data_IF_921420576673
#
_entry.id   IF_921420576673
#
_cell.length_a   1.000
_cell.length_b   1.000
_cell.length_c   1.000
_cell.angle_alpha   90.00
_cell.angle_beta   90.00
_cell.angle_gamma   90.00
#
_symmetry.space_group_name_H-M   'P 1'
#
loop_
_entity.id
_entity.type
_entity.pdbx_description
1 polymer ?
#
# COMPACT_ATOMS: atom_id res chain seq x y z
N UNK A 1 0.50 18.03 -9.78
CA UNK A 1 -0.52 18.18 -10.99
C UNK A 1 -0.56 19.92 -11.69
N UNK A 2 -1.08 20.60 -10.46
CA UNK A 2 -1.29 22.39 -10.77
C UNK A 2 -0.12 22.98 -11.06
N UNK A 3 1.21 22.36 -10.50
CA UNK A 3 2.48 23.03 -10.51
C UNK A 3 3.22 22.67 -11.91
N UNK A 4 2.67 20.94 -11.82
CA UNK A 4 3.28 20.49 -13.27
C UNK A 4 2.67 21.60 -14.53
N UNK A 5 1.33 21.27 -14.53
CA UNK A 5 1.07 22.27 -15.50
C UNK A 5 1.08 23.91 -15.86
N UNK A 6 1.48 24.55 -14.69
CA UNK A 6 1.40 26.09 -14.43
C UNK A 6 2.98 25.93 -15.02
N UNK A 7 4.10 25.26 -15.03
CA UNK A 7 5.47 25.06 -15.85
C UNK A 7 5.37 24.18 -17.48
N UNK A 8 5.14 23.78 -17.37
CA UNK A 8 4.53 23.46 -19.09
C UNK A 8 3.52 24.59 -20.18
N UNK A 9 2.66 25.22 -19.06
CA UNK A 9 2.06 26.27 -19.43
C UNK A 9 3.21 27.63 -19.75
N UNK A 10 3.72 27.83 -19.32
CA UNK A 10 5.09 28.96 -18.47
C UNK A 10 6.19 28.58 -19.63
N UNK A 11 6.56 27.39 -20.07
CA UNK A 11 7.45 27.00 -21.03
C UNK A 11 6.95 27.25 -22.25
N UNK A 12 5.61 27.07 -22.77
CA UNK A 12 5.24 27.38 -23.80
C UNK A 12 5.19 29.35 -24.15
N UNK A 13 5.34 29.75 -23.49
CA UNK A 13 5.69 31.00 -24.00
C UNK A 13 7.30 31.59 -24.49
N UNK A 14 7.61 30.76 -24.75
CA UNK A 14 8.83 30.53 -25.69
C UNK A 14 9.25 29.35 -26.27
N UNK A 15 9.33 27.90 -25.85
CA UNK A 15 9.32 26.35 -27.20
C UNK A 15 8.67 25.71 -25.42
N UNK A 16 7.35 25.16 -26.38
CA UNK A 16 6.45 23.81 -25.48
C UNK A 16 7.44 22.57 -24.72
N UNK A 17 6.97 22.62 -23.51
CA UNK A 17 7.64 21.72 -23.01
C UNK A 17 6.60 20.41 -22.38
N UNK A 18 6.35 19.59 -22.79
CA UNK A 18 5.36 18.80 -22.62
C UNK A 18 5.64 18.41 -20.14
N UNK A 19 3.75 17.96 -20.44
CA UNK A 19 3.52 18.50 -19.15
C UNK A 19 4.25 16.96 -18.53
N UNK A 20 4.33 15.79 -19.50
CA UNK A 20 4.96 14.51 -18.99
C UNK A 20 6.69 14.71 -18.52
N UNK A 21 7.58 15.71 -19.38
CA UNK A 21 8.29 15.82 -19.52
C UNK A 21 8.90 17.05 -18.02
N UNK A 22 8.07 17.96 -17.54
CA UNK A 22 7.82 18.34 -16.76
C UNK A 22 7.84 17.86 -15.35
N UNK A 23 6.86 16.56 -15.07
CA UNK A 23 6.42 15.89 -14.43
C UNK A 23 7.65 15.05 -13.88
N UNK A 24 8.38 14.48 -15.02
CA UNK A 24 9.89 13.72 -14.85
C UNK A 24 11.35 14.51 -14.45
N UNK A 25 11.59 16.16 -14.66
CA UNK A 25 12.63 16.57 -14.70
C UNK A 25 12.09 17.22 -13.13
N UNK A 26 10.89 17.01 -12.78
CA UNK A 26 10.08 17.00 -11.03
C UNK A 26 10.46 15.70 -10.22
N UNK A 27 11.30 14.76 -10.90
CA UNK A 27 11.21 13.70 -9.64
C UNK A 27 12.67 13.18 -9.30
N UNK A 28 12.98 12.76 -8.15
CA UNK A 28 14.02 12.99 -7.34
C UNK A 28 14.58 14.04 -6.80
N UNK A 29 16.08 14.04 -6.44
CA UNK A 29 16.88 15.21 -5.32
C UNK A 29 16.93 16.33 -6.39
N UNK A 30 16.43 17.00 -5.95
CA UNK A 30 16.75 18.72 -6.44
C UNK A 30 16.00 20.10 -5.56
N UNK A 31 16.99 20.92 -5.70
CA UNK A 31 17.46 22.20 -5.00
C UNK A 31 16.50 23.40 -5.51
N UNK A 32 15.70 24.31 -5.06
CA UNK A 32 14.90 25.51 -5.91
C UNK A 32 15.95 26.32 -6.45
N UNK A 33 16.35 26.11 -7.40
CA UNK A 33 17.50 27.28 -7.74
C UNK A 33 16.93 28.06 -8.90
N UNK A 34 17.68 28.75 -9.25
CA UNK A 34 17.04 29.62 -10.67
C UNK A 34 17.95 28.59 -11.80
N UNK A 35 19.08 27.95 -11.54
CA UNK A 35 19.84 26.97 -12.44
C UNK A 35 18.82 25.90 -12.87
N UNK A 36 18.40 25.19 -11.83
CA UNK A 36 17.38 24.35 -11.69
C UNK A 36 16.31 24.82 -12.55
N UNK A 37 15.50 25.64 -12.15
CA UNK A 37 14.19 26.85 -12.96
C UNK A 37 14.39 26.68 -13.95
N UNK A 38 15.78 27.09 -14.28
CA UNK A 38 15.93 27.25 -16.26
C UNK A 38 15.99 26.09 -16.74
N UNK A 39 16.78 25.07 -16.42
CA UNK A 39 16.66 23.33 -16.97
C UNK A 39 15.24 22.97 -17.01
N UNK A 40 14.11 23.21 -15.79
CA UNK A 40 13.29 22.44 -15.99
C UNK A 40 11.91 22.98 -16.95
N UNK A 41 12.20 23.97 -17.56
CA UNK A 41 11.29 25.15 -18.49
C UNK A 41 12.31 24.80 -19.64
N UNK A 42 13.81 24.16 -20.01
CA UNK A 42 14.63 24.22 -21.40
C UNK A 42 13.92 23.35 -22.27
N UNK A 43 13.95 23.65 -23.51
CA UNK A 43 13.18 22.16 -24.82
C UNK A 43 13.95 21.09 -24.71
N UNK A 44 15.55 21.15 -24.48
CA UNK A 44 16.61 20.05 -24.35
C UNK A 44 17.75 20.22 -23.14
N UNK A 45 17.02 19.14 -22.16
CA UNK A 45 17.94 18.96 -21.18
C UNK A 45 18.88 17.81 -21.26
N UNK A 46 20.05 17.54 -21.22
CA UNK A 46 20.81 16.64 -21.24
C UNK A 46 20.58 16.40 -19.68
N UNK A 47 19.68 15.05 -19.69
CA UNK A 47 19.22 14.61 -18.22
C UNK A 47 19.98 13.55 -17.22
N UNK A 48 21.13 14.30 -17.67
CA UNK A 48 22.13 13.82 -16.26
C UNK A 48 22.26 13.36 -15.30
N UNK A 49 20.83 13.23 -14.97
CA UNK A 49 20.50 12.54 -13.61
C UNK A 49 19.99 11.21 -13.56
N UNK A 50 21.23 10.01 -13.79
CA UNK A 50 20.96 8.28 -14.31
C UNK A 50 20.30 7.90 -13.28
N UNK A 51 20.15 8.70 -11.68
CA UNK A 51 19.62 8.31 -10.87
C UNK A 51 17.61 8.63 -10.86
N UNK A 52 17.42 9.35 -11.64
CA UNK A 52 15.86 9.80 -11.74
C UNK A 52 14.74 8.47 -12.00
N UNK A 53 13.71 8.37 -11.34
CA UNK A 53 12.89 7.56 -11.85
C UNK A 53 11.74 8.43 -12.76
N UNK A 54 10.79 7.48 -13.49
CA UNK A 54 9.80 7.72 -13.93
C UNK A 54 8.41 8.43 -12.89
N UNK A 55 7.89 9.23 -13.45
CA UNK A 55 6.80 9.19 -12.83
C UNK A 55 5.56 8.06 -12.63
N UNK A 56 4.95 7.70 -11.77
CA UNK A 56 4.12 6.64 -11.54
C UNK A 56 3.11 7.10 -12.12
N UNK A 57 2.69 6.03 -13.20
CA UNK A 57 1.35 6.01 -13.15
C UNK A 57 0.37 4.99 -12.46
N UNK A 58 -1.11 5.51 -11.77
CA UNK A 58 -1.89 5.30 -10.55
C UNK A 58 -2.94 4.94 -11.41
N UNK A 59 -3.10 3.55 -10.65
CA UNK A 59 -4.58 3.34 -10.99
C UNK A 59 -5.63 4.05 -10.22
N UNK A 60 -7.07 3.99 -10.82
CA UNK A 60 -8.02 4.01 -10.48
C UNK A 60 -9.10 3.10 -9.64
N UNK A 61 -9.54 3.59 -8.22
CA UNK A 61 -10.20 2.89 -8.02
C UNK A 61 -11.45 1.71 -8.76
N UNK A 62 -11.73 0.48 -8.91
CA UNK A 62 -12.78 -0.07 -9.65
C UNK A 62 -13.79 0.17 -8.59
N UNK A 63 -15.11 0.47 -8.72
CA UNK A 63 -16.02 0.83 -7.72
C UNK A 63 -17.13 0.16 -8.16
N UNK A 64 -17.56 0.19 -9.98
CA UNK A 64 -18.56 -0.85 -10.61
C UNK A 64 -17.87 -2.38 -10.31
N UNK A 65 -19.25 -3.24 -11.13
CA UNK A 65 -18.89 -4.52 -11.39
C UNK A 65 -17.86 -4.49 -12.49
N UNK A 66 -16.97 -6.11 -12.55
CA UNK A 66 -15.99 -6.23 -14.15
C UNK A 66 -17.06 -5.75 -15.67
N UNK A 67 -17.96 -6.12 -15.40
CA UNK A 67 -18.87 -6.06 -16.43
C UNK A 67 -19.06 -4.68 -16.93
N UNK A 68 -18.86 -3.57 -16.55
CA UNK A 68 -18.63 -2.82 -16.59
C UNK A 68 -17.22 -1.78 -17.66
N UNK A 69 -15.98 -3.30 -17.47
CA UNK A 69 -14.76 -3.33 -18.29
C UNK A 69 -14.66 -3.85 -19.68
N UNK A 70 -15.73 -4.41 -20.39
CA UNK A 70 -15.76 -4.87 -21.60
C UNK A 70 -15.07 -6.27 -21.82
N UNK A 71 -14.52 -6.49 -22.50
CA UNK A 71 -14.21 -8.18 -23.01
C UNK A 71 -12.90 -8.49 -21.66
N UNK A 72 -12.97 -9.36 -21.10
CA UNK A 72 -11.73 -9.91 -20.24
C UNK A 72 -10.44 -10.10 -20.98
N UNK A 73 -10.32 -10.66 -22.05
CA UNK A 73 -9.10 -10.39 -22.53
C UNK A 73 -8.72 -9.58 -23.05
N UNK A 74 -9.04 -8.14 -22.97
CA UNK A 74 -8.51 -6.88 -22.80
C UNK A 74 -7.88 -6.79 -21.84
N UNK A 75 -8.01 -7.25 -21.00
CA UNK A 75 -7.54 -7.28 -19.24
C UNK A 75 -6.24 -8.14 -18.97
N UNK A 76 -5.22 -7.69 -18.30
CA UNK A 76 -4.34 -8.37 -17.85
C UNK A 76 -4.07 -8.03 -16.41
N UNK A 77 -4.74 -9.12 -15.44
CA UNK A 77 -5.00 -9.42 -14.05
C UNK A 77 -3.95 -9.90 -13.54
N UNK A 78 -3.55 -9.07 -12.12
CA UNK A 78 -2.39 -9.45 -11.43
C UNK A 78 -2.72 -9.14 -9.95
N UNK A 79 -2.08 -9.95 -8.99
CA UNK A 79 -2.28 -9.48 -7.73
C UNK A 79 -2.19 -8.15 -8.01
N UNK A 80 -3.17 -7.71 -6.47
CA UNK A 80 -2.61 -6.43 -5.64
C UNK A 80 -1.89 -6.61 -3.93
N UNK A 81 -0.48 -6.60 -4.50
CA UNK A 81 -0.21 -6.92 -3.43
C UNK A 81 0.05 -5.79 -2.41
N UNK A 82 0.45 -5.97 -0.91
CA UNK A 82 0.08 -5.15 -0.04
C UNK A 82 2.01 -4.95 0.54
N UNK A 83 2.19 -4.29 -0.38
CA UNK A 83 4.21 -3.85 -0.37
C UNK A 83 4.19 -2.34 -0.30
N UNK A 84 5.58 -1.55 -1.00
CA UNK A 84 6.31 -0.55 -1.03
C UNK A 84 6.01 -0.39 -2.53
N UNK A 85 5.32 0.03 -3.37
CA UNK A 85 5.77 0.30 -4.51
C UNK A 85 6.98 0.83 -5.10
N UNK A 86 7.41 0.66 -5.79
CA UNK A 86 9.25 1.01 -6.06
C UNK A 86 9.88 1.07 -7.72
N UNK A 87 10.84 1.78 -8.29
CA UNK A 87 11.23 1.39 -9.57
C UNK A 87 12.33 1.42 -8.96
N UNK A 88 12.73 0.25 -9.67
CA UNK A 88 14.24 -0.15 -9.78
C UNK A 88 15.25 0.48 -10.90
N UNK A 89 16.22 1.33 -10.75
CA UNK A 89 16.59 1.77 -12.01
C UNK A 89 18.69 1.09 -11.98
N UNK A 90 18.44 0.61 -13.11
CA UNK A 90 19.97 0.65 -13.44
C UNK A 90 20.31 1.22 -14.65
N UNK A 91 21.44 1.89 -14.85
CA UNK A 91 21.95 3.10 -15.42
C UNK A 91 23.20 3.44 -15.22
N UNK A 92 23.83 3.41 -16.13
CA UNK A 92 25.80 3.74 -16.06
C UNK A 92 26.38 3.02 -14.81
N UNK A 93 26.11 1.49 -15.42
CA UNK A 93 26.64 0.98 -13.72
C UNK A 93 26.41 0.75 -12.53
N UNK A 94 24.75 1.73 -12.46
CA UNK A 94 24.54 2.06 -10.95
C UNK A 94 23.01 1.66 -10.55
N UNK A 95 22.90 1.09 -9.42
CA UNK A 95 21.53 0.68 -9.12
C UNK A 95 21.20 2.05 -8.08
N UNK A 96 19.56 2.34 -8.72
CA UNK A 96 18.99 3.87 -7.94
C UNK A 96 17.31 2.26 -7.24
N UNK A 97 16.68 2.73 -5.91
CA UNK A 97 15.72 2.16 -5.92
C UNK A 97 14.75 3.26 -5.76
N UNK A 98 13.77 3.83 -5.72
CA UNK A 98 12.81 4.58 -5.43
C UNK A 98 11.44 4.47 -5.42
N UNK A 99 10.96 4.84 -4.07
CA UNK A 99 9.90 4.41 -3.98
C UNK A 99 8.50 5.43 -4.42
N UNK A 100 7.31 5.06 -4.34
CA UNK A 100 6.46 5.91 -5.20
C UNK A 100 5.89 7.39 -4.03
N UNK A 101 6.95 7.59 -3.22
CA UNK A 101 6.70 8.46 -1.88
C UNK A 101 7.72 9.53 -2.62
N UNK A 102 8.55 8.77 -3.49
CA UNK A 102 9.98 9.97 -3.85
C UNK A 102 11.12 10.25 -2.96
N UNK A 103 11.03 9.05 -2.31
CA UNK A 103 12.01 8.48 -1.41
C UNK A 103 13.60 7.81 -2.03
N UNK A 104 14.72 7.99 -2.63
CA UNK A 104 15.16 6.79 -2.33
C UNK A 104 15.82 6.02 -1.07
N UNK A 105 15.60 4.58 -1.56
CA UNK A 105 15.80 3.60 -0.79
C UNK A 105 16.67 2.65 -0.86
N UNK A 106 17.58 2.57 -1.46
CA UNK A 106 18.61 1.87 -2.13
C UNK A 106 19.24 1.19 -1.12
N UNK A 107 19.88 2.03 0.01
CA UNK A 107 20.37 1.39 1.23
C UNK A 107 19.54 0.57 1.62
N UNK A 108 18.45 0.41 1.97
CA UNK A 108 17.58 -0.05 2.64
C UNK A 108 17.08 -1.17 2.06
N UNK A 109 17.47 -1.83 0.52
CA UNK A 109 17.09 -3.52 0.37
C UNK A 109 18.35 -3.41 -0.43
N UNK A 110 19.25 -3.76 0.20
CA UNK A 110 20.80 -4.03 -0.34
C UNK A 110 20.65 -5.83 -1.17
N UNK A 111 19.89 -6.44 -0.77
CA UNK A 111 19.59 -7.53 -1.27
C UNK A 111 18.59 -7.65 -2.64
N UNK A 112 17.64 -6.75 -2.55
CA UNK A 112 17.47 -6.27 -4.23
C UNK A 112 18.28 -5.16 -5.05
N UNK A 113 19.07 -4.37 -4.90
CA UNK A 113 20.29 -3.97 -5.13
C UNK A 113 21.13 -4.77 -5.40
N UNK A 114 21.80 -5.84 -5.20
CA UNK A 114 22.78 -7.00 -5.58
C UNK A 114 22.01 -7.66 -6.39
N UNK A 115 20.86 -7.91 -6.43
CA UNK A 115 20.20 -8.94 -7.51
C UNK A 115 19.98 -8.33 -8.83
N UNK A 116 20.07 -6.82 -9.34
CA UNK A 116 19.68 -5.59 -9.91
C UNK A 116 21.58 -5.93 -11.05
N UNK A 117 22.20 -5.73 -10.22
CA UNK A 117 23.72 -6.23 -11.41
C UNK A 117 23.88 -7.08 -11.81
N UNK A 118 22.97 -8.10 -11.85
CA UNK A 118 22.46 -9.21 -13.19
C UNK A 118 21.49 -8.43 -14.44
N UNK A 119 21.27 -7.36 -14.20
CA UNK A 119 20.30 -6.40 -14.95
C UNK A 119 21.05 -5.62 -16.25
N UNK A 120 20.65 -5.98 -16.98
CA UNK A 120 21.25 -5.42 -18.41
C UNK A 120 21.55 -3.41 -17.79
N UNK A 121 22.52 -2.91 -18.66
CA UNK A 121 23.11 -1.39 -18.38
C UNK A 121 21.00 -0.50 -19.21
N UNK A 122 20.58 0.91 -18.86
CA UNK A 122 19.39 1.13 -18.87
C UNK A 122 18.32 0.00 -19.18
N UNK A 123 18.33 -0.44 -17.99
CA UNK A 123 16.79 -0.87 -17.62
C UNK A 123 16.20 -0.54 -16.01
N UNK A 124 15.50 -0.03 -16.18
CA UNK A 124 13.88 0.52 -15.60
C UNK A 124 12.91 -0.24 -15.17
N UNK A 125 12.77 -0.76 -13.96
CA UNK A 125 11.61 -2.29 -13.65
C UNK A 125 11.00 -1.25 -12.24
N UNK A 126 9.35 -1.40 -13.04
CA UNK A 126 8.35 -0.99 -11.60
C UNK A 126 8.05 -2.28 -10.90
N UNK A 127 7.74 -2.44 -9.45
CA UNK A 127 7.57 -3.23 -8.79
C UNK A 127 7.11 -2.97 -7.53
N UNK A 128 6.52 -4.00 -6.59
CA UNK A 128 6.41 -3.74 -5.24
C UNK A 128 7.45 -4.96 -4.36
N UNK A 129 7.67 -3.90 -3.37
CA UNK A 129 8.70 -4.22 -2.38
C UNK A 129 8.09 -5.42 -1.45
N UNK A 130 8.38 -6.16 -1.24
CA UNK A 130 7.33 -6.82 -0.34
C UNK A 130 8.26 -8.10 0.71
N UNK A 131 8.06 -8.58 1.89
CA UNK A 131 8.56 -9.26 2.66
C UNK A 131 8.69 -10.51 2.27
N UNK A 132 9.35 -11.30 2.11
CA UNK A 132 9.09 -12.65 1.24
C UNK A 132 10.44 -13.47 2.00
N UNK A 133 9.38 -15.09 2.68
CA UNK A 133 10.14 -16.18 3.32
C UNK A 133 9.81 -17.23 2.60
N UNK A 134 10.10 -18.44 2.47
CA UNK A 134 10.24 -19.83 1.69
C UNK A 134 8.93 -19.57 0.99
N UNK A 135 9.19 -18.55 -0.35
CA UNK A 135 8.61 -18.54 -1.66
C UNK A 135 7.06 -17.83 -1.68
N UNK A 136 6.70 -17.02 -0.15
CA UNK A 136 5.66 -16.79 -0.17
C UNK A 136 5.57 -15.32 0.94
N UNK A 137 5.00 -14.32 0.38
CA UNK A 137 4.93 -13.15 0.94
C UNK A 137 4.71 -12.84 2.43
N UNK A 138 5.24 -12.26 3.16
CA UNK A 138 5.16 -12.38 4.51
C UNK A 138 3.95 -11.38 4.62
N UNK A 139 3.19 -10.96 6.13
CA UNK A 139 2.88 -9.75 6.30
C UNK A 139 3.23 -8.49 6.31
N UNK A 140 2.49 -7.16 5.63
CA UNK A 140 2.84 -6.01 5.50
C UNK A 140 3.65 -5.59 6.75
N UNK A 141 3.46 -5.88 7.79
CA UNK A 141 4.03 -5.48 9.46
C UNK A 141 5.74 -5.94 9.14
N UNK A 142 5.86 -7.13 9.14
CA UNK A 142 7.72 -7.08 8.72
C UNK A 142 8.23 -6.11 7.98
N UNK A 143 7.61 -6.13 6.91
CA UNK A 143 8.62 -4.84 6.16
C UNK A 143 8.03 -3.38 6.66
N UNK A 144 6.88 -3.37 8.00
CA UNK A 144 7.55 -1.92 8.60
C UNK A 144 8.59 -2.05 9.19
N UNK A 145 9.06 -3.20 10.14
CA UNK A 145 10.29 -2.88 10.73
C UNK A 145 11.33 -2.59 9.89
N UNK A 146 11.75 -2.76 8.71
CA UNK A 146 12.69 -1.94 7.77
C UNK A 146 12.99 -0.46 7.98
N UNK A 147 11.66 -0.36 7.73
CA UNK A 147 10.81 1.00 7.02
C UNK A 147 11.21 2.10 8.15
N UNK A 148 11.85 3.24 8.15
CA UNK A 148 12.29 3.90 8.85
C UNK A 148 13.84 3.92 9.42
N UNK A 149 14.24 2.39 9.49
CA UNK A 149 15.74 2.02 10.07
C UNK A 149 16.69 2.92 8.79
N UNK A 150 17.54 3.89 9.54
CA UNK A 150 19.41 4.13 8.70
C UNK A 150 19.66 3.06 8.81
N UNK A 151 20.22 2.24 9.82
CA UNK A 151 20.82 1.41 9.19
C UNK A 151 20.30 -0.21 9.25
N UNK A 152 20.52 -1.05 8.67
CA UNK A 152 20.23 -2.54 8.76
C UNK A 152 21.24 -3.53 9.14
N UNK A 153 20.84 -4.42 10.56
CA UNK A 153 21.73 -5.69 11.13
C UNK A 153 21.10 -7.02 10.08
N UNK A 154 22.85 -7.39 9.75
CA UNK A 154 22.33 -8.65 9.23
C UNK A 154 21.37 -9.60 9.62
N UNK A 155 21.00 -9.51 10.66
CA UNK A 155 20.21 -10.33 11.78
C UNK A 155 18.44 -9.68 11.29
N UNK A 156 18.40 -8.57 11.00
CA UNK A 156 17.35 -7.86 10.47
C UNK A 156 17.21 -7.95 8.52
N UNK A 157 17.92 -8.34 7.78
CA UNK A 157 18.19 -8.56 6.75
C UNK A 157 17.90 -10.45 6.42
N UNK A 158 18.04 -11.24 7.38
CA UNK A 158 17.62 -12.45 7.29
C UNK A 158 16.19 -12.49 8.23
N UNK A 159 15.74 -11.81 9.13
CA UNK A 159 14.24 -12.14 9.74
C UNK A 159 13.54 -11.77 8.68
N UNK A 160 14.17 -10.57 7.75
CA UNK A 160 12.63 -9.95 7.08
C UNK A 160 13.49 -9.89 5.49
N UNK A 161 13.93 -10.90 5.15
CA UNK A 161 14.37 -11.00 3.36
C UNK A 161 13.24 -10.43 2.66
N UNK A 162 13.52 -9.75 1.39
CA UNK A 162 12.68 -8.59 0.81
C UNK A 162 13.25 -8.88 -0.85
N UNK A 163 11.91 -8.88 -1.47
CA UNK A 163 11.95 -8.99 -3.08
C UNK A 163 11.32 -7.52 -3.62
N UNK A 164 11.98 -7.41 -5.28
CA UNK A 164 11.09 -6.64 -5.63
C UNK A 164 10.30 -7.28 -6.46
N UNK A 165 8.96 -7.81 -6.64
CA UNK A 165 8.02 -8.26 -7.29
C UNK A 165 7.66 -7.51 -8.71
N UNK A 166 8.39 -7.69 -9.97
CA UNK A 166 8.47 -6.79 -10.78
C UNK A 166 7.02 -7.08 -11.45
N UNK A 167 6.59 -6.06 -12.29
CA UNK A 167 5.22 -5.75 -12.97
C UNK A 167 5.09 -5.54 -14.20
N UNK A 168 5.93 -4.39 -14.36
CA UNK A 168 6.44 -3.51 -15.66
C UNK A 168 7.82 -3.45 -16.00
N UNK A 169 8.19 -2.76 -17.28
CA UNK A 169 9.18 -2.99 -18.01
C UNK A 169 9.10 -0.90 -18.47
N UNK A 170 9.76 -0.16 -17.95
CA UNK A 170 9.58 1.41 -18.54
C UNK A 170 10.77 1.99 -19.13
N UNK A 171 12.03 1.48 -19.21
CA UNK A 171 13.33 1.12 -20.20
C UNK A 171 13.78 -0.22 -20.11
N UNK A 172 14.07 0.35 -21.53
CA UNK A 172 15.23 -1.27 -21.94
C UNK A 172 16.63 -1.12 -22.59
N UNK A 173 17.63 -1.03 -22.78
CA UNK A 173 18.89 -1.15 -23.29
C UNK A 173 19.06 0.58 -23.33
N UNK A 174 18.04 1.15 -22.31
CA UNK A 174 18.58 3.14 -22.25
C UNK A 174 17.61 3.59 -23.64
N UNK A 175 16.52 2.42 -24.03
CA UNK A 175 15.42 3.77 -24.36
C UNK A 175 13.43 3.17 -23.80
N UNK A 176 13.36 4.52 -23.68
CA UNK A 176 12.29 4.83 -22.97
C UNK A 176 10.73 3.90 -23.72
N UNK A 177 10.47 3.07 -22.92
CA UNK A 177 9.42 2.15 -23.50
C UNK A 177 7.86 1.80 -22.82
N UNK A 178 7.71 3.70 -22.33
CA UNK A 178 6.48 3.88 -21.83
C UNK A 178 5.25 4.18 -22.30
N UNK A 179 5.92 4.50 -23.79
CA UNK A 179 5.09 4.82 -25.02
C UNK A 179 4.43 3.33 -25.61
N UNK A 180 4.93 2.31 -25.25
CA UNK A 180 4.71 0.62 -25.76
C UNK A 180 3.39 0.44 -25.16
N UNK A 181 2.27 -0.61 -25.84
CA UNK A 181 1.23 -1.16 -25.01
C UNK A 181 2.03 -1.87 -23.93
N UNK A 182 1.52 -2.13 -22.28
CA UNK A 182 1.41 -3.05 -21.82
C UNK A 182 1.62 -4.81 -22.22
N UNK A 183 0.73 -5.07 -22.77
CA UNK A 183 1.81 -6.65 -23.65
C UNK A 183 2.89 -6.57 -23.89
N UNK A 184 3.59 -5.46 -24.62
CA UNK A 184 4.73 -5.61 -25.70
C UNK A 184 5.73 -5.43 -24.03
N UNK A 185 5.40 -4.33 -23.53
CA UNK A 185 6.37 -4.42 -22.06
C UNK A 185 6.63 -5.51 -21.40
N UNK A 186 5.51 -6.25 -21.39
CA UNK A 186 5.58 -7.21 -20.10
C UNK A 186 6.15 -9.11 -20.91
N UNK A 187 5.79 -8.83 -22.10
CA UNK A 187 6.85 -10.02 -22.81
C UNK A 187 8.17 -9.98 -22.95
N UNK A 188 8.42 -8.37 -23.02
CA UNK A 188 9.75 -8.18 -22.91
C UNK A 188 10.71 -8.35 -21.57
N UNK A 189 9.48 -7.51 -20.17
CA UNK A 189 9.85 -7.90 -18.79
C UNK A 189 10.31 -9.73 -18.50
N UNK A 190 9.21 -10.42 -19.26
CA UNK A 190 9.32 -11.81 -19.10
C UNK A 190 10.22 -12.53 -19.65
N UNK A 191 10.91 -12.01 -21.05
CA UNK A 191 12.26 -12.90 -21.16
C UNK A 191 13.52 -12.10 -20.49
N UNK A 192 12.92 -10.59 -20.08
CA UNK A 192 14.32 -11.02 -19.27
C UNK A 192 14.87 -11.65 -17.93
N UNK A 193 13.61 -11.25 -17.36
CA UNK A 193 13.80 -12.14 -15.93
C UNK A 193 13.42 -13.86 -15.62
N UNK A 194 12.84 -14.31 -16.58
CA UNK A 194 12.51 -15.81 -16.91
C UNK A 194 13.69 -16.50 -16.77
N UNK A 195 14.80 -15.83 -17.42
CA UNK A 195 16.26 -16.39 -17.79
C UNK A 195 17.19 -16.41 -16.31
N UNK A 196 16.86 -14.64 -16.16
CA UNK A 196 17.84 -14.75 -14.52
C UNK A 196 17.26 -15.58 -13.33
N UNK A 197 16.26 -15.98 -13.06
CA UNK A 197 15.62 -16.49 -12.30
C UNK A 197 16.09 -16.41 -10.79
N UNK A 198 16.45 -14.51 -10.70
CA UNK A 198 16.73 -14.55 -9.64
C UNK A 198 15.56 -14.22 -8.53
N UNK A 199 15.67 -14.79 -7.42
CA UNK A 199 14.82 -14.62 -5.82
C UNK A 199 14.78 -13.51 -5.58
N UNK A 200 15.40 -12.37 -5.57
CA UNK A 200 15.12 -10.89 -5.46
C UNK A 200 14.44 -10.35 -6.58
N UNK A 201 13.80 -10.51 -8.06
CA UNK A 201 13.38 -9.92 -8.60
C UNK A 201 12.59 -11.10 -9.51
N UNK A 202 11.69 -11.26 -8.44
CA UNK A 202 10.45 -12.37 -8.50
C UNK A 202 9.69 -11.68 -9.99
N UNK A 203 8.97 -12.57 -11.04
CA UNK A 203 8.21 -11.74 -11.99
C UNK A 203 6.62 -11.76 -11.25
N UNK A 204 5.49 -11.06 -11.08
CA UNK A 204 4.21 -10.64 -10.87
C UNK A 204 3.44 -11.96 -11.35
N UNK A 205 2.97 -12.59 -11.12
CA UNK A 205 2.23 -13.81 -11.60
C UNK A 205 0.85 -12.85 -12.67
N UNK A 206 0.58 -13.22 -13.28
CA UNK A 206 -0.70 -12.60 -14.25
C UNK A 206 -1.88 -13.78 -13.58
N UNK A 207 -2.73 -13.15 -12.89
CA UNK A 207 -4.00 -13.80 -12.62
C UNK A 207 -4.95 -14.51 -14.24
N UNK A 208 -4.53 -15.73 -14.51
CA UNK A 208 -5.63 -16.55 -15.26
C UNK A 208 -6.86 -16.32 -15.36
N UNK A 209 -7.95 -15.84 -16.65
CA UNK A 209 -8.96 -15.51 -16.65
C UNK A 209 -9.52 -15.78 -17.51
N UNK A 210 -10.43 -16.76 -18.24
CA UNK A 210 -11.21 -16.97 -19.56
C UNK A 210 -12.56 -16.08 -19.16
N UNK A 211 -13.22 -15.73 -18.41
CA UNK A 211 -14.39 -15.32 -17.90
C UNK A 211 -14.07 -14.02 -16.68
N UNK A 212 -15.60 -13.14 -16.14
CA UNK A 212 -15.29 -12.55 -15.43
C UNK A 212 -15.53 -12.89 -14.08
N UNK A 213 -16.39 -13.75 -13.86
CA UNK A 213 -16.63 -14.96 -13.03
C UNK A 213 -15.47 -15.32 -12.46
N UNK A 214 -14.34 -15.68 -13.36
CA UNK A 214 -13.18 -16.15 -12.99
C UNK A 214 -12.00 -15.25 -12.19
N UNK A 215 -12.19 -13.67 -12.33
CA UNK A 215 -11.60 -12.57 -11.62
C UNK A 215 -12.32 -12.12 -10.52
N UNK A 216 -13.61 -12.83 -9.92
CA UNK A 216 -14.61 -12.57 -8.50
C UNK A 216 -14.15 -14.01 -7.64
N UNK A 217 -13.84 -15.18 -8.50
CA UNK A 217 -13.09 -15.88 -7.94
C UNK A 217 -11.86 -16.40 -7.24
N UNK A 218 -11.31 -15.72 -8.09
CA UNK A 218 -9.70 -14.95 -7.62
C UNK A 218 -9.91 -13.94 -6.66
N UNK A 219 -10.56 -13.05 -7.17
CA UNK A 219 -10.49 -11.80 -5.64
C UNK A 219 -10.99 -12.69 -4.40
N UNK A 220 -12.30 -13.65 -4.32
CA UNK A 220 -12.34 -14.08 -3.50
C UNK A 220 -11.64 -14.95 -2.43
N UNK A 221 -11.00 -15.39 -3.28
CA UNK A 221 -9.50 -16.50 -2.64
C UNK A 221 -8.43 -15.61 -2.13
N UNK A 222 -8.61 -14.47 -2.26
CA UNK A 222 -7.21 -13.67 -1.56
C UNK A 222 -6.52 -13.74 -0.25
N UNK A 223 -7.37 -14.14 0.42
CA UNK A 223 -7.21 -14.31 2.35
C UNK A 223 -6.28 -15.08 2.64
N UNK A 224 -6.07 -16.10 1.26
CA UNK A 224 -4.61 -17.12 1.29
C UNK A 224 -3.42 -16.67 0.92
N UNK A 225 -3.62 -15.48 -0.07
CA UNK A 225 -2.57 -14.55 -0.53
C UNK A 225 -2.23 -14.08 0.19
N UNK A 226 -2.59 -12.99 1.07
CA UNK A 226 -1.75 -11.92 1.74
C UNK A 226 -2.19 -10.51 0.82
N UNK A 227 -3.07 -10.30 0.13
CA UNK A 227 -3.28 -9.50 -1.24
C UNK A 227 -4.31 -8.86 -1.00
N UNK A 228 -4.12 -7.57 -1.70
CA UNK A 228 -5.39 -6.50 -1.03
C UNK A 228 -6.75 -6.71 -2.19
N UNK A 229 -6.28 -7.40 -3.29
CA UNK A 229 -7.62 -7.87 -4.42
C UNK A 229 -6.83 -8.03 -5.63
N UNK A 230 -7.42 -7.21 -6.95
CA UNK A 230 -6.77 -7.71 -8.24
C UNK A 230 -6.16 -5.58 -8.58
N UNK A 231 -5.17 -6.38 -9.26
CA UNK A 231 -5.27 -5.11 -10.51
C UNK A 231 -5.20 -5.84 -12.15
N UNK A 232 -6.55 -5.11 -12.62
CA UNK A 232 -6.51 -4.80 -13.51
C UNK A 232 -6.31 -3.77 -14.74
N UNK A 233 -5.26 -4.03 -15.93
CA UNK A 233 -4.50 -3.08 -16.51
C UNK A 233 -4.95 -3.63 -17.99
N UNK A 234 -5.76 -2.32 -18.66
CA UNK A 234 -5.80 -3.00 -20.24
C UNK A 234 -4.32 -3.35 -20.72
N UNK A 235 -4.36 -4.45 -21.84
CA UNK A 235 -3.29 -4.98 -22.64
C UNK A 235 -2.18 -4.00 -23.45
N UNK A 236 -3.41 -3.17 -24.16
CA UNK A 236 -2.88 -1.90 -25.11
C UNK A 236 -2.77 -0.81 -24.19
N UNK A 237 -2.78 -0.61 -22.78
CA UNK A 237 -2.21 0.86 -22.61
C UNK A 237 -0.73 0.66 -22.40
N UNK A 238 -0.66 2.38 -22.90
CA UNK A 238 0.98 2.68 -21.94
C UNK A 238 0.63 3.05 -20.68
N UNK A 239 2.36 3.38 -20.26
CA UNK A 239 2.33 4.12 -19.21
C UNK A 239 2.16 5.25 -18.77
N UNK A 240 1.68 5.73 -18.43
CA UNK A 240 0.92 7.07 -18.67
C UNK A 240 1.51 7.94 -17.00
N UNK A 241 1.25 9.19 -16.97
CA UNK A 241 1.87 10.14 -15.54
C UNK A 241 0.83 10.05 -15.01
N UNK A 242 0.69 9.83 -13.55
CA UNK A 242 -0.09 10.16 -12.57
C UNK A 242 -1.40 9.09 -12.48
N UNK A 243 -2.66 9.60 -11.94
CA UNK A 243 -3.79 9.02 -12.44
C UNK A 243 -4.46 9.48 -13.14
N UNK A 244 -4.86 8.77 -14.12
CA UNK A 244 -5.81 8.50 -15.32
C UNK A 244 -6.17 7.41 -14.97
N UNK A 245 -8.06 7.61 -15.10
CA UNK A 245 -9.02 6.71 -15.28
C UNK A 245 -9.58 5.84 -17.06
N UNK A 246 -9.39 4.87 -17.12
CA UNK A 246 -9.85 4.01 -18.35
C UNK A 246 -9.01 2.51 -18.34
N UNK A 247 -7.51 2.76 -17.83
CA UNK A 247 -6.66 1.98 -18.29
C UNK A 247 -6.08 0.67 -17.38
N UNK A 248 -5.74 1.40 -15.97
CA UNK A 248 -5.51 0.72 -14.69
C UNK A 248 -6.52 0.76 -13.82
N UNK A 249 -6.87 0.17 -13.09
CA UNK A 249 -7.68 -0.27 -12.57
C UNK A 249 -7.54 -0.86 -10.91
N UNK A 250 -7.57 -0.52 -9.67
CA UNK A 250 -7.68 -1.57 -8.61
C UNK A 250 -9.00 -1.58 -7.82
N UNK A 251 -9.08 -3.46 -7.99
CA UNK A 251 -10.00 -4.03 -7.53
C UNK A 251 -10.47 -4.57 -6.40
N UNK A 252 -10.35 -3.70 -5.79
CA UNK A 252 -10.24 -4.14 -3.72
C UNK A 252 -11.26 -5.01 -3.44
N UNK A 253 -11.37 -5.55 -2.26
CA UNK A 253 -12.62 -6.31 -1.95
C UNK A 253 -12.60 -5.08 -0.90
N UNK A 254 -14.01 -5.02 -0.53
CA UNK A 254 -14.80 -4.61 0.83
C UNK A 254 -13.94 -3.97 2.18
N UNK A 255 -14.00 -3.24 2.64
CA UNK A 255 -12.96 -3.02 3.79
C UNK A 255 -14.01 -4.34 5.26
N UNK A 256 -13.41 -4.37 5.63
CA UNK A 256 -14.23 -4.95 6.99
C UNK A 256 -15.04 -3.76 7.66
N UNK A 257 -16.16 -3.81 8.02
CA UNK A 257 -16.86 -2.81 8.62
C UNK A 257 -17.02 -3.07 9.94
N UNK A 258 -17.45 -2.75 10.74
CA UNK A 258 -17.59 -2.08 12.17
C UNK A 258 -18.59 -1.15 12.87
N UNK A 259 -19.23 -1.01 13.60
CA UNK A 259 -19.71 0.13 13.74
C UNK A 259 -19.77 0.50 15.53
N UNK A 260 -18.92 1.91 15.84
CA UNK A 260 -18.48 2.07 16.40
C UNK A 260 -18.82 3.40 17.35
N UNK A 261 -18.49 3.03 18.53
CA UNK A 261 -18.46 4.52 19.34
C UNK A 261 -17.39 5.80 19.33
N UNK A 262 -17.58 7.14 19.02
CA UNK A 262 -16.63 8.03 19.02
C UNK A 262 -16.74 8.29 20.85
N UNK A 263 -15.74 8.01 21.02
CA UNK A 263 -15.17 8.43 22.59
C UNK A 263 -13.62 9.57 22.67
N UNK A 264 -13.39 9.85 21.80
CA UNK A 264 -12.59 11.20 21.79
C UNK A 264 -11.94 11.81 20.19
N UNK A 265 -11.81 12.98 20.23
CA UNK A 265 -11.93 13.78 19.39
C UNK A 265 -10.67 15.10 19.36
N UNK A 266 -9.62 14.82 18.55
CA UNK A 266 -8.69 16.10 18.39
C UNK A 266 -8.40 16.81 17.44
N UNK A 267 -8.21 17.93 17.31
CA UNK A 267 -8.12 18.92 16.08
C UNK A 267 -6.98 18.27 14.89
N UNK A 268 -7.59 18.74 13.97
CA UNK A 268 -7.12 18.50 12.64
C UNK A 268 -5.89 19.27 12.49
N UNK A 269 -5.05 19.14 11.62
CA UNK A 269 -3.68 19.59 11.43
C UNK A 269 -4.48 20.25 9.47
N UNK A 270 -3.03 21.62 9.34
CA UNK A 270 -3.55 22.37 8.05
C UNK A 270 -4.90 23.14 8.14
N UNK A 271 -5.39 22.72 7.06
CA UNK A 271 -6.80 23.65 6.54
C UNK A 271 -7.84 23.21 8.17
N UNK A 272 -7.79 22.17 8.50
CA UNK A 272 -8.54 21.37 9.41
C UNK A 272 -7.73 22.01 10.83
N UNK A 273 -7.22 22.65 11.32
CA UNK A 273 -6.94 23.50 12.08
C UNK A 273 -7.87 23.80 13.62
N UNK A 274 -8.57 24.25 12.60
CA UNK A 274 -9.83 25.11 13.56
C UNK A 274 -10.57 24.15 13.40
N UNK A 275 -10.92 22.92 13.77
CA UNK A 275 -12.08 22.24 13.52
C UNK A 275 -11.44 20.60 14.42
N UNK A 276 -12.24 19.83 14.78
CA UNK A 276 -12.03 18.52 15.52
C UNK A 276 -12.43 17.66 14.04
N UNK A 277 -10.90 16.87 13.71
CA UNK A 277 -11.36 16.19 12.65
C UNK A 277 -10.48 14.63 12.55
N UNK A 278 -10.08 14.50 13.76
CA UNK A 278 -9.39 12.85 14.15
C UNK A 278 -10.03 13.03 15.32
N UNK A 279 -10.85 11.33 15.08
CA UNK A 279 -11.39 10.61 15.84
C UNK A 279 -11.17 9.48 16.54
N UNK A 280 -11.02 9.35 17.56
CA UNK A 280 -11.14 7.20 18.63
C UNK A 280 -12.26 7.51 18.56
N UNK A 281 -12.21 5.87 17.98
CA UNK A 281 -13.11 4.89 17.93
C UNK A 281 -13.29 3.98 18.83
N UNK A 282 -14.30 3.14 19.53
CA UNK A 282 -14.22 2.28 20.20
C UNK A 282 -15.69 1.22 20.46
N UNK A 283 -15.51 0.18 20.59
CA UNK A 283 -16.27 -1.03 20.48
C UNK A 283 -16.82 -1.64 22.06
N UNK A 284 -17.26 -2.37 22.19
CA UNK A 284 -18.28 -2.44 23.58
C UNK A 284 -17.32 -3.77 23.83
N UNK A 285 -16.79 -3.67 25.06
CA UNK A 285 -16.54 -5.00 26.05
C UNK A 285 -16.89 -4.79 27.50
N UNK A 286 -17.33 -5.96 27.45
CA UNK A 286 -18.26 -6.35 28.91
C UNK A 286 -18.98 -4.79 30.13
N UNK A 287 -19.53 -4.22 29.10
CA UNK A 287 -20.43 -3.07 29.65
C UNK A 287 -19.24 -1.93 29.70
N UNK A 288 -17.62 -1.97 28.90
CA UNK A 288 -17.02 -0.67 28.68
C UNK A 288 -16.67 -0.32 27.57
N UNK A 289 -16.51 0.78 27.22
CA UNK A 289 -15.80 1.29 25.86
C UNK A 289 -14.59 1.49 25.38
N UNK A 290 -14.06 0.20 24.57
CA UNK A 290 -12.63 -0.06 24.73
C UNK A 290 -11.72 0.42 23.03
N UNK A 291 -11.33 1.53 23.16
CA UNK A 291 -11.04 1.80 22.18
C UNK A 291 -9.72 0.86 20.97
N UNK A 292 -10.35 1.30 19.81
CA UNK A 292 -9.02 0.33 19.12
C UNK A 292 -8.59 0.95 17.64
N UNK A 293 -9.04 2.43 16.94
CA UNK A 293 -9.27 3.12 15.54
C UNK A 293 -9.42 4.61 16.18
N UNK A 294 -8.63 5.18 15.36
CA UNK A 294 -8.35 6.09 14.95
C UNK A 294 -8.65 6.79 13.82
N UNK A 295 -9.77 7.83 13.16
CA UNK A 295 -9.74 8.37 11.64
C UNK A 295 -10.24 9.34 11.67
N UNK A 296 -9.12 9.68 10.82
CA UNK A 296 -9.58 11.37 10.24
C UNK A 296 -10.17 11.76 9.09
N UNK A 297 -10.99 10.63 8.49
CA UNK A 297 -11.44 11.04 6.69
C UNK A 297 -12.92 10.03 6.89
N UNK A 298 -13.51 10.58 5.81
CA UNK A 298 -15.14 9.75 5.24
C UNK A 298 -15.86 11.20 5.78
N UNK A 299 -15.71 11.43 6.51
CA UNK A 299 -16.93 12.71 6.59
C UNK A 299 -17.10 13.82 5.73
N UNK A 300 -18.30 14.25 5.17
CA UNK A 300 -18.15 15.02 4.33
C UNK A 300 -18.03 16.58 5.41
N UNK A 301 -17.71 17.50 4.69
CA UNK A 301 -17.67 19.47 5.39
C UNK A 301 -18.59 19.73 6.28
N UNK A 302 -20.18 18.97 6.04
CA UNK A 302 -21.07 19.28 6.43
C UNK A 302 -21.15 18.52 8.03
N UNK A 303 -21.08 17.12 7.94
CA UNK A 303 -20.86 16.37 9.50
C UNK A 303 -19.86 16.69 9.74
N UNK A 304 -18.63 17.06 9.65
CA UNK A 304 -17.89 17.51 10.02
C UNK A 304 -18.15 18.41 11.39
N UNK A 305 -18.37 19.42 10.36
CA UNK A 305 -19.14 20.73 11.36
C UNK A 305 -19.91 20.51 12.21
N UNK A 306 -20.85 19.31 12.23
CA UNK A 306 -22.08 18.65 13.06
C UNK A 306 -21.13 18.39 13.95
N UNK A 307 -20.26 17.15 14.03
CA UNK A 307 -19.29 16.90 14.96
C UNK A 307 -18.68 17.89 16.16
N UNK A 308 -17.98 18.83 14.93
CA UNK A 308 -17.64 19.87 16.33
C UNK A 308 -17.95 20.51 17.29
N UNK A 309 -19.12 20.89 16.36
CA UNK A 309 -19.99 21.66 17.30
C UNK A 309 -20.47 20.55 18.34
N UNK A 310 -20.80 19.39 17.99
CA UNK A 310 -21.28 18.05 18.86
C UNK A 310 -20.12 18.15 20.31
N UNK A 311 -18.82 18.15 19.97
CA UNK A 311 -17.34 18.03 20.45
C UNK A 311 -17.34 19.31 21.61
N UNK A 312 -17.35 20.45 21.02
CA UNK A 312 -17.69 21.43 21.68
C UNK A 312 -18.67 21.53 22.95
N UNK A 313 -19.26 20.68 22.74
CA UNK A 313 -20.91 21.06 23.29
C UNK A 313 -20.74 19.81 24.44
N UNK A 314 -20.53 18.88 24.06
CA UNK A 314 -19.93 17.40 24.79
C UNK A 314 -18.77 17.24 25.36
N UNK A 315 -17.66 17.92 25.65
CA UNK A 315 -16.74 17.33 26.24
C UNK A 315 -16.17 17.38 27.51
N UNK A 316 -16.21 15.95 27.86
CA UNK A 316 -15.99 16.21 29.68
C UNK A 316 -14.42 16.10 29.80
N UNK A 317 -13.61 15.61 29.69
CA UNK A 317 -12.28 15.98 29.65
C UNK A 317 -11.46 16.26 28.86
N UNK A 318 -10.27 16.86 29.29
CA UNK A 318 -9.06 18.07 28.34
C UNK A 318 -7.80 17.36 28.44
N UNK A 319 -7.27 16.55 27.67
CA UNK A 319 -6.09 16.06 27.81
C UNK A 319 -5.24 16.33 26.83
N UNK A 320 -4.24 17.71 27.13
CA UNK A 320 -3.71 18.49 25.85
C UNK A 320 -4.46 18.30 24.26
N UNK A 321 -4.40 18.48 23.72
CA UNK A 321 -4.96 18.57 21.97
C UNK A 321 -6.29 17.89 21.92
N UNK A 322 -6.61 16.56 22.74
CA UNK A 322 -7.54 15.64 22.83
C UNK A 322 -8.25 16.26 24.02
N UNK A 323 -9.86 15.36 23.30
CA UNK A 323 -10.99 15.97 24.20
C UNK A 323 -11.48 14.41 24.10
N UNK A 324 -11.72 14.34 25.25
CA UNK A 324 -13.18 13.25 26.05
C UNK A 324 -14.44 13.52 25.76
N UNK A 325 -15.38 12.87 25.17
CA UNK A 325 -16.74 13.16 24.34
C UNK A 325 -17.76 12.46 25.21
N UNK A 326 -18.36 13.09 25.80
CA UNK A 326 -19.96 11.95 26.06
C UNK A 326 -20.13 11.18 25.07
N UNK A 327 -20.10 9.98 25.32
CA UNK A 327 -20.27 8.58 23.77
C UNK A 327 -22.35 8.67 23.75
N UNK A 328 -22.00 9.26 22.48
CA UNK A 328 -23.79 9.19 21.68
C UNK A 328 -23.77 9.00 20.53
N UNK A 329 -22.81 9.13 19.65
CA UNK A 329 -21.92 9.03 18.21
C UNK A 329 -21.76 8.07 17.88
N UNK A 330 -22.71 7.17 17.05
CA UNK A 330 -21.94 6.07 16.41
C UNK A 330 -21.65 6.29 14.79
N UNK A 331 -20.73 5.56 14.89
CA UNK A 331 -20.10 5.57 13.13
C UNK A 331 -19.76 4.41 12.16
N UNK A 332 -19.88 3.70 11.29
CA UNK A 332 -19.31 2.33 10.78
C UNK A 332 -18.33 3.20 10.34
N UNK A 333 -16.73 2.22 10.63
CA UNK A 333 -15.91 2.49 10.06
C UNK A 333 -15.41 1.33 9.05
N UNK A 334 -14.41 1.37 8.44
CA UNK A 334 -13.72 0.51 7.14
C UNK A 334 -12.61 0.50 7.62
N UNK A 335 -12.53 -0.71 7.46
CA UNK A 335 -10.53 -0.65 7.26
C UNK A 335 -10.26 -1.91 6.71
N UNK A 336 -8.95 -1.90 6.36
CA UNK A 336 -8.11 -2.66 5.17
C UNK A 336 -7.86 -4.16 5.67
N UNK A 337 -7.14 -3.89 7.06
CA UNK A 337 -6.91 -5.24 7.88
C UNK A 337 -6.88 -4.93 9.00
N UNK A 338 -6.59 -6.33 9.53
CA UNK A 338 -7.15 -6.38 11.56
C UNK A 338 -5.97 -6.96 12.05
N UNK A 339 -5.13 -7.24 12.54
CA UNK A 339 -4.10 -7.85 13.34
C UNK A 339 -3.84 -7.55 15.25
N UNK A 340 -3.35 -8.79 15.09
CA UNK A 340 -3.13 -8.60 17.22
C UNK A 340 -2.27 -7.46 17.29
N UNK A 341 -2.38 -6.99 18.56
CA UNK A 341 -1.56 -5.70 18.77
C UNK A 341 -1.41 -6.04 20.39
N UNK A 342 -0.52 -6.04 20.88
CA UNK A 342 -0.07 -6.15 22.34
C UNK A 342 -0.56 -4.46 22.74
N UNK A 343 0.05 -3.75 21.59
CA UNK A 343 0.39 -2.06 22.44
C UNK A 343 -1.67 -1.64 22.67
N UNK A 344 -2.20 -1.91 22.03
CA UNK A 344 -3.38 -1.23 22.03
C UNK A 344 -4.14 -2.09 23.53
N UNK A 345 -5.34 -1.60 24.04
CA UNK A 345 -6.31 -2.03 25.40
C UNK A 345 -7.19 -2.86 24.34
N UNK A 346 -7.37 -2.84 23.18
CA UNK A 346 -8.60 -3.48 23.02
C UNK A 346 -7.38 -5.18 22.72
N UNK A 347 -6.25 -5.62 22.48
CA UNK A 347 -5.32 -6.50 21.89
C UNK A 347 -5.45 -6.78 20.38
N UNK A 348 -6.13 -5.76 19.41
CA UNK A 348 -5.59 -5.71 18.25
C UNK A 348 -5.43 -4.34 17.06
N UNK A 349 -4.49 -3.87 16.32
CA UNK A 349 -4.54 -2.41 15.39
C UNK A 349 -5.66 -3.28 14.03
N UNK A 350 -5.85 -2.00 13.95
CA UNK A 350 -6.82 -1.85 12.52
C UNK A 350 -5.81 -1.28 11.41
N UNK A 351 -6.56 -1.12 10.33
CA UNK A 351 -5.35 -0.47 9.34
C UNK A 351 -5.81 0.49 8.05
N UNK A 352 -5.81 1.28 8.14
CA UNK A 352 -6.36 2.15 7.16
C UNK A 352 -7.94 2.61 7.47
N UNK A 353 -8.47 2.37 8.72
CA UNK A 353 -9.33 3.09 9.46
C UNK A 353 -9.84 4.26 9.13
N UNK A 354 -10.97 4.23 8.10
CA UNK A 354 -11.78 5.60 8.08
C UNK A 354 -13.47 5.26 7.92
N UNK A 355 -14.15 6.60 8.53
CA UNK A 355 -15.48 6.48 8.45
C UNK A 355 -16.25 6.41 7.15
N UNK A 356 -17.01 5.30 7.29
CA UNK A 356 -17.68 5.21 5.68
C UNK A 356 -18.91 6.17 5.91
N UNK A 357 -19.86 6.25 7.00
CA UNK A 357 -20.98 6.70 7.27
C UNK A 357 -21.58 7.16 8.83
N UNK A 358 -22.26 8.04 9.10
CA UNK A 358 -22.55 8.15 10.50
C UNK A 358 -24.04 7.89 10.33
N UNK A 359 -24.02 6.70 11.80
CA UNK A 359 -24.74 5.63 11.82
C UNK A 359 -25.78 6.91 12.71
N UNK A 360 -26.83 7.58 12.35
CA UNK A 360 -27.77 8.17 12.98
C UNK A 360 -29.17 7.40 13.14
N UNK A 361 -29.28 6.27 12.51
CA UNK A 361 -30.31 5.63 12.94
C UNK A 361 -29.83 4.46 14.19
N UNK A 362 -28.61 4.72 14.83
CA UNK A 362 -28.28 3.30 15.69
C UNK A 362 -27.94 4.01 17.10
N UNK A 363 -28.14 3.43 18.27
CA UNK A 363 -27.93 3.75 19.62
C UNK A 363 -26.33 3.55 20.24
N UNK A 364 -26.27 4.27 20.72
CA UNK A 364 -24.47 3.26 21.30
C UNK A 364 -24.64 1.98 21.69
N UNK A 365 -25.51 1.74 22.37
CA UNK A 365 -25.54 0.19 23.00
C UNK A 365 -25.99 -0.80 21.62
N UNK A 366 -26.33 -0.84 20.55
CA UNK A 366 -26.44 -0.99 19.43
C UNK A 366 -24.80 -1.00 18.66
N UNK A 367 -24.11 -0.19 18.95
CA UNK A 367 -22.40 -0.84 18.39
C UNK A 367 -22.23 -1.71 18.98
N UNK A 368 -20.95 -2.04 17.73
CA UNK A 368 -20.06 -3.74 17.90
C UNK A 368 -19.42 -3.77 19.05
N UNK A 369 -19.41 -5.11 19.36
CA UNK A 369 -18.76 -5.75 20.63
C UNK A 369 -17.12 -5.98 20.06
N UNK A 370 -15.86 -5.64 21.33
CA UNK A 370 -14.78 -6.72 20.87
C UNK A 370 -14.51 -8.11 20.42
N UNK A 371 -15.56 -8.40 20.64
CA UNK A 371 -15.66 -10.16 20.32
C UNK A 371 -16.31 -10.10 18.85
N UNK A 372 -16.93 -9.33 18.50
CA UNK A 372 -17.00 -9.00 16.55
C UNK A 372 -15.96 -8.41 16.24
N UNK A 373 -15.17 -7.47 16.58
CA UNK A 373 -13.79 -6.97 15.84
C UNK A 373 -12.82 -7.95 15.99
N UNK A 374 -12.72 -8.92 16.97
CA UNK A 374 -12.06 -9.89 16.97
C UNK A 374 -12.07 -10.89 16.13
N UNK A 375 -13.65 -11.38 15.65
CA UNK A 375 -13.69 -12.54 15.18
C UNK A 375 -13.54 -12.11 13.36
N UNK A 376 -13.04 -11.05 13.07
CA UNK A 376 -12.44 -10.43 12.04
C UNK A 376 -10.75 -10.61 11.85
N UNK A 377 -9.70 -11.13 13.07
CA UNK A 377 -8.34 -11.41 12.86
C UNK A 377 -8.54 -12.66 12.09
N UNK A 378 -7.59 -13.13 11.22
CA UNK A 378 -6.97 -14.27 10.47
C UNK A 378 -6.82 -15.49 11.53
N UNK A 379 -7.82 -16.10 11.07
CA UNK A 379 -7.51 -17.58 11.99
C UNK A 379 -5.97 -17.80 12.27
N UNK A 380 -5.63 -18.42 12.93
CA UNK A 380 -4.30 -18.80 13.41
C UNK A 380 -4.38 -20.12 12.83
N UNK A 381 -3.41 -20.74 12.28
CA UNK A 381 -3.19 -21.95 11.42
C UNK A 381 -2.65 -22.28 12.25
N UNK A 382 -3.12 -23.60 13.50
CA UNK A 382 -3.29 -24.31 14.65
C UNK A 382 -1.35 -24.98 14.03
N UNK A 383 -0.34 -24.04 14.26
CA UNK A 383 1.23 -24.94 14.99
C UNK A 383 0.49 -25.95 15.59
N UNK A 384 0.39 -27.06 14.64
CA UNK A 384 0.92 -28.57 15.63
C UNK A 384 1.40 -28.84 15.98
N UNK A 385 1.09 -28.63 16.99
CA UNK A 385 1.98 -29.63 18.46
C UNK A 385 1.64 -30.87 18.14
N UNK A 386 2.10 -31.64 17.43
CA UNK A 386 2.51 -33.01 17.58
C UNK A 386 2.97 -33.53 18.67
N UNK A 387 2.12 -33.60 20.25
CA UNK A 387 2.36 -34.53 21.53
C UNK A 387 2.94 -35.65 21.31
N UNK A 388 4.27 -36.10 21.12
CA UNK A 388 4.98 -37.20 21.64
C UNK A 388 4.29 -37.69 22.90
N UNK A 389 3.18 -38.63 22.81
CA UNK A 389 2.79 -39.09 24.17
C UNK A 389 4.20 -40.99 23.81
N UNK A 390 5.05 -40.48 24.34
CA UNK A 390 5.90 -41.81 24.97
C UNK A 390 4.94 -42.46 25.74
N UNK A 391 4.37 -43.74 25.95
CA UNK A 391 3.83 -44.40 26.49
C UNK A 391 5.55 -44.71 27.67
N UNK A 392 5.36 -45.15 28.74
CA UNK A 392 6.22 -45.75 29.76
C UNK A 392 5.67 -46.68 30.33
N UNK A 393 5.50 -48.17 29.63
CA UNK A 393 4.53 -49.06 30.45
C UNK A 393 6.24 -49.48 31.65
N UNK A 394 5.88 -49.43 32.24
CA UNK A 394 6.50 -50.80 33.57
C UNK A 394 7.72 -51.82 33.55
N UNK A 395 8.12 -51.79 34.58
CA UNK A 395 8.19 -53.40 35.32
C UNK A 395 9.73 -53.60 35.69
N UNK A 396 9.94 -53.68 37.39
CA UNK A 396 10.22 -55.13 37.82
C UNK A 396 11.49 -54.48 38.36
N UNK A 397 11.57 -54.09 40.08
CA UNK A 397 12.36 -55.09 40.50
C UNK A 397 13.65 -55.38 40.63
N UNK A 398 14.29 -55.22 41.27
CA UNK A 398 15.51 -55.89 42.28
C UNK A 398 16.68 -55.52 42.52
N UNK A 399 16.91 -55.26 44.05
CA UNK A 399 18.07 -55.40 44.63
C UNK A 399 19.72 -54.87 44.48
N UNK A 400 19.94 -54.91 45.66
CA UNK A 400 21.73 -54.51 46.12
C UNK A 400 22.58 -54.22 45.49
N UNK A 401 23.00 -53.66 45.85
CA UNK A 401 24.16 -53.23 47.31
C UNK A 401 24.87 -51.88 47.80
#
# INVERSE_FOLDING_TARGET
>A
RLLVRALAETSALRTPVPDEVIAHRLMGTWEPTAEFYMRLLAPEVDDADVSRPYPFFLAYPLEDEPESLGDVHEWQAEWKWDGIRAQLIRRQGQTFLWSRGEELVTDRYPEVVAAAEQLPDGTVLDGELLPWTGGSVMPFAQLQRRIGRKTLSRKMLQEVPVVLLTYDLLEWEGGDWRSRPLSERRAQLEALLLPLASPQLPLSAIVPAETRDDLTVARAGRRERNVEGLMLKRRSSTYQVGRKRGDWWKWKIEPHTIDAVMIYAQRGSGRRASLYSDYTFAVWDNGELVPFAKAYSGLTDAEMRAVDAFVRRNTRERFGPVRSVTPQLVFELGFEAIQRSGRHKSGVAVRFPRILRWRHDKRIEEADTLVTLKAMLPGDEQTGETGSETATETGHEADKE
#
